data_IF_250141556928
#
_entry.id   IF_250141556928
#
_cell.length_a   1.000
_cell.length_b   1.000
_cell.length_c   1.000
_cell.angle_alpha   90.00
_cell.angle_beta   90.00
_cell.angle_gamma   90.00
#
_symmetry.space_group_name_H-M   'P 1'
#
loop_
_entity.id
_entity.type
_entity.pdbx_description
1 polymer ?
#
# COMPACT_ATOMS: atom_id res chain seq x y z
N UNK A 1 -15.27 42.33 -2.20
CA UNK A 1 -15.45 41.63 -0.91
C UNK A 1 -13.53 40.51 -1.23
N UNK A 2 -12.76 41.30 -0.34
CA UNK A 2 -11.48 41.32 -0.37
C UNK A 2 -11.21 39.63 0.23
N UNK A 3 -10.40 38.67 0.00
CA UNK A 3 -9.91 37.22 0.14
C UNK A 3 -8.96 37.05 1.01
N UNK A 4 -9.22 36.56 2.03
CA UNK A 4 -7.79 36.65 3.18
C UNK A 4 -7.41 35.28 3.34
N UNK A 5 -6.16 35.20 2.87
CA UNK A 5 -5.12 33.66 3.00
C UNK A 5 -4.10 34.02 3.23
N UNK A 6 -3.23 33.38 4.30
CA UNK A 6 -2.10 33.27 4.96
C UNK A 6 -1.43 34.80 5.85
N UNK A 7 -2.69 35.62 6.02
CA UNK A 7 -2.34 37.05 6.60
C UNK A 7 -2.45 38.32 5.35
N UNK A 8 -2.42 37.38 4.17
CA UNK A 8 -2.66 38.79 3.10
C UNK A 8 -3.63 38.68 2.75
N UNK A 9 -4.43 39.98 1.98
CA UNK A 9 -5.50 39.92 1.71
C UNK A 9 -5.41 40.33 0.20
N UNK A 10 -6.29 39.74 -0.74
CA UNK A 10 -6.43 39.89 -2.14
C UNK A 10 -7.59 40.09 -2.84
N UNK A 11 -7.81 40.88 -3.95
CA UNK A 11 -8.76 41.59 -4.83
C UNK A 11 -9.70 40.55 -5.02
N UNK A 12 -8.75 39.57 -5.63
CA UNK A 12 -9.75 38.63 -6.48
C UNK A 12 -8.87 37.17 -6.49
N UNK A 13 -9.84 36.29 -6.57
CA UNK A 13 -9.21 34.37 -6.60
C UNK A 13 -8.34 34.60 -7.34
N UNK A 14 -8.02 35.24 -8.80
CA UNK A 14 -7.52 35.57 -9.25
C UNK A 14 -6.22 35.66 -9.40
N UNK A 15 -6.09 36.69 -8.27
CA UNK A 15 -4.15 37.02 -8.11
C UNK A 15 -4.15 36.27 -7.20
N UNK A 16 -4.96 35.88 -6.06
CA UNK A 16 -4.26 34.41 -5.37
C UNK A 16 -3.81 33.22 -5.83
N UNK A 17 -4.77 32.86 -6.64
CA UNK A 17 -4.14 31.92 -7.63
C UNK A 17 -3.02 32.01 -8.15
N UNK A 18 -3.08 32.62 -8.84
CA UNK A 18 -1.26 33.15 -9.59
C UNK A 18 -0.24 33.03 -8.48
N UNK A 19 -0.16 33.86 -7.60
CA UNK A 19 0.93 33.35 -6.53
C UNK A 19 1.18 32.87 -6.09
N UNK A 20 0.14 31.51 -5.48
CA UNK A 20 0.67 30.43 -4.87
C UNK A 20 0.81 29.40 -6.59
N UNK A 21 0.80 29.44 -7.70
CA UNK A 21 0.60 28.82 -9.11
C UNK A 21 -0.16 27.45 -8.90
N UNK A 22 -1.54 28.13 -8.50
CA UNK A 22 -2.87 27.34 -8.17
C UNK A 22 -3.84 27.39 -9.90
N UNK A 23 -3.99 26.16 -10.00
CA UNK A 23 -5.78 26.98 -10.94
C UNK A 23 -6.90 26.93 -10.09
N UNK A 24 -7.11 28.69 -10.76
CA UNK A 24 -8.41 29.45 -10.16
C UNK A 24 -9.56 28.47 -10.39
N UNK A 25 -9.95 27.91 -11.43
CA UNK A 25 -11.00 26.85 -11.87
C UNK A 25 -11.29 26.10 -10.74
N UNK A 26 -10.13 25.55 -10.30
CA UNK A 26 -10.35 24.24 -9.01
C UNK A 26 -10.82 25.46 -7.80
N UNK A 27 -10.16 26.26 -7.58
CA UNK A 27 -11.02 27.27 -6.39
C UNK A 27 -11.85 27.34 -6.37
N UNK A 28 -12.53 27.94 -7.32
CA UNK A 28 -14.24 28.16 -7.79
C UNK A 28 -14.89 26.72 -7.70
N UNK A 29 -14.24 25.59 -8.23
CA UNK A 29 -15.22 24.27 -7.61
C UNK A 29 -15.37 23.82 -6.46
N UNK A 30 -14.16 24.13 -5.68
CA UNK A 30 -14.59 23.94 -4.10
C UNK A 30 -15.43 25.25 -3.26
N UNK A 31 -14.86 26.15 -4.23
CA UNK A 31 -16.50 27.33 -3.27
C UNK A 31 -17.50 27.03 -3.48
N UNK A 32 -18.50 26.66 -4.88
CA UNK A 32 -19.36 26.40 -5.34
C UNK A 32 -20.07 25.23 -4.08
N UNK A 33 -18.97 24.34 -3.70
CA UNK A 33 -19.02 23.11 -3.04
C UNK A 33 -19.57 23.91 -1.45
N UNK A 34 -19.29 24.87 -1.12
CA UNK A 34 -19.40 25.18 0.00
C UNK A 34 -18.29 25.20 0.97
N UNK A 35 -17.20 25.01 0.36
CA UNK A 35 -15.88 24.88 0.94
C UNK A 35 -15.30 26.50 1.38
N UNK A 36 -14.74 26.56 2.67
CA UNK A 36 -14.02 27.54 3.15
C UNK A 36 -12.75 27.80 2.09
N UNK A 37 -12.38 29.52 1.99
CA UNK A 37 -11.08 29.36 1.48
C UNK A 37 -9.99 28.80 1.92
N UNK A 38 -9.58 28.34 2.96
CA UNK A 38 -8.40 28.18 3.42
C UNK A 38 -8.77 26.64 3.01
N UNK A 39 -9.84 25.90 3.63
CA UNK A 39 -9.46 24.44 2.81
C UNK A 39 -9.11 24.05 1.53
N UNK A 40 -10.02 25.34 0.62
CA UNK A 40 -9.91 25.01 -0.35
C UNK A 40 -8.66 25.28 -1.54
N UNK A 41 -7.27 26.35 -0.99
CA UNK A 41 -6.16 26.46 -0.86
C UNK A 41 -5.80 24.93 -0.69
N UNK A 42 -5.46 24.70 1.19
CA UNK A 42 -5.02 23.89 1.33
C UNK A 42 -5.11 22.44 0.11
N UNK A 43 -6.40 21.97 -0.06
CA UNK A 43 -6.51 21.30 -1.11
C UNK A 43 -6.10 21.17 -2.51
N UNK A 44 -5.80 23.01 -3.13
CA UNK A 44 -5.12 23.17 -4.43
C UNK A 44 -3.59 22.75 -4.50
N UNK A 45 -3.12 23.48 -3.02
CA UNK A 45 -1.66 23.34 -2.76
C UNK A 45 -1.01 22.15 -3.26
N UNK A 46 -1.66 21.23 -1.73
CA UNK A 46 -1.17 19.30 -1.80
C UNK A 46 -1.43 18.66 -3.27
N UNK A 47 -2.26 19.67 -4.15
CA UNK A 47 -2.62 18.83 -5.68
C UNK A 47 -3.25 17.75 -5.11
N UNK A 48 -4.28 17.46 -4.46
CA UNK A 48 -5.18 16.30 -3.89
C UNK A 48 -6.21 15.83 -4.88
N UNK A 49 -6.22 15.15 -5.78
CA UNK A 49 -7.00 14.63 -7.15
C UNK A 49 -8.31 14.16 -7.10
N UNK A 50 -9.24 14.11 -7.01
CA UNK A 50 -10.58 12.92 -7.25
C UNK A 50 -11.40 13.07 -6.56
N UNK A 51 -12.71 12.59 -5.81
CA UNK A 51 -13.59 12.23 -5.20
C UNK A 51 -13.21 11.14 -3.60
N UNK A 52 -14.30 11.89 -2.46
CA UNK A 52 -13.96 10.94 -1.43
C UNK A 52 -13.19 11.58 0.29
N UNK A 53 -12.99 10.57 0.78
CA UNK A 53 -12.42 11.24 2.48
C UNK A 53 -11.07 11.37 2.23
N UNK A 54 -10.72 12.11 2.69
CA UNK A 54 -9.14 12.98 2.93
C UNK A 54 -9.20 12.08 4.60
N UNK A 55 -7.47 11.98 4.23
CA UNK A 55 -6.47 11.05 4.84
C UNK A 55 -5.08 12.02 4.92
N UNK A 56 -4.63 12.06 6.31
CA UNK A 56 -3.00 12.67 6.09
C UNK A 56 -2.42 11.71 6.84
N UNK A 57 -1.26 11.85 5.96
CA UNK A 57 0.07 10.70 6.33
C UNK A 57 1.63 11.36 6.34
N UNK A 58 2.32 11.76 7.31
CA UNK A 58 3.15 12.39 6.98
C UNK A 58 3.49 13.99 6.83
N UNK A 59 2.03 14.31 7.05
CA UNK A 59 1.96 15.69 6.66
C UNK A 59 1.42 16.06 5.35
N UNK A 60 1.14 14.95 4.63
CA UNK A 60 0.73 14.95 3.39
C UNK A 60 -0.92 14.62 3.29
N UNK A 61 -1.63 15.46 2.18
CA UNK A 61 -3.50 14.70 2.55
C UNK A 61 -3.20 14.18 1.17
N UNK A 62 -3.62 13.25 0.97
CA UNK A 62 -3.80 12.19 0.41
C UNK A 62 -5.73 11.36 0.14
N UNK A 63 -6.55 11.57 -0.60
CA UNK A 63 -7.55 11.17 -1.36
C UNK A 63 -8.18 9.28 -2.02
N UNK A 64 -6.92 8.75 -2.16
CA UNK A 64 -6.98 7.57 -2.64
C UNK A 64 -6.04 6.79 -2.13
N UNK A 65 -6.06 5.98 -1.15
CA UNK A 65 -5.20 5.10 -0.47
C UNK A 65 -4.56 4.47 -1.60
N UNK A 66 -4.74 4.47 -2.97
CA UNK A 66 -3.74 3.81 -3.89
C UNK A 66 -2.86 4.59 -3.96
N UNK A 67 -2.75 5.66 -4.21
CA UNK A 67 -1.42 6.75 -4.02
C UNK A 67 -0.64 6.79 -3.03
N UNK A 68 -1.40 6.81 -1.97
CA UNK A 68 -0.55 6.58 -0.76
C UNK A 68 0.27 5.01 -0.69
N UNK A 69 -0.51 3.55 -1.15
CA UNK A 69 0.48 2.64 -1.59
C UNK A 69 1.62 2.64 -2.64
N UNK A 70 0.95 3.45 -3.50
CA UNK A 70 1.92 2.94 -5.36
C UNK A 70 3.36 4.11 -4.43
N UNK A 71 3.63 5.56 -3.37
CA UNK A 71 3.82 5.89 -3.23
C UNK A 71 5.39 5.83 -1.95
N UNK A 72 4.63 4.77 -1.03
CA UNK A 72 5.12 4.06 -0.15
C UNK A 72 5.37 2.44 -0.25
N UNK A 73 5.07 2.25 -1.64
CA UNK A 73 5.24 0.62 -2.10
C UNK A 73 4.48 -0.51 -1.13
N UNK A 74 3.58 -0.06 -0.78
CA UNK A 74 2.84 -0.67 0.18
C UNK A 74 1.80 -1.80 -1.16
N UNK A 75 1.07 -3.15 -0.85
CA UNK A 75 0.09 -3.42 -1.72
C UNK A 75 -0.92 -2.15 -1.50
N UNK A 76 -1.77 -2.01 -2.11
CA UNK A 76 -2.93 -0.98 -2.15
C UNK A 76 -3.64 -2.33 -1.38
N UNK A 77 -4.04 -3.03 -1.73
CA UNK A 77 -5.65 -4.04 -1.09
C UNK A 77 -5.45 -4.17 -0.02
N UNK A 78 -3.90 -4.67 0.32
CA UNK A 78 -3.73 -4.43 2.18
C UNK A 78 -4.17 -3.26 2.83
N UNK A 79 -3.48 -2.30 2.21
CA UNK A 79 -3.65 -0.87 2.97
C UNK A 79 -5.27 -0.51 2.63
N UNK A 80 -6.29 -0.31 1.60
CA UNK A 80 -7.12 0.13 1.72
C UNK A 80 -8.07 -0.99 2.79
N UNK A 81 -7.85 -2.53 3.07
CA UNK A 81 -8.24 -3.02 3.78
C UNK A 81 -8.33 -2.53 5.51
N UNK A 82 -6.48 -2.22 5.70
CA UNK A 82 -6.22 -2.18 6.90
C UNK A 82 -7.22 -0.49 7.25
N UNK A 83 -7.20 0.65 6.44
CA UNK A 83 -7.70 1.79 6.77
C UNK A 83 -9.12 1.94 6.92
N UNK A 84 -9.97 0.79 6.43
CA UNK A 84 -11.17 0.48 7.45
C UNK A 84 -11.25 -0.31 8.56
N UNK A 85 -10.23 -0.86 9.30
CA UNK A 85 -10.29 -1.64 10.08
C UNK A 85 -9.40 -0.46 11.41
N UNK A 86 -8.75 0.17 11.12
CA UNK A 86 -7.44 1.35 11.91
C UNK A 86 -8.10 2.40 12.14
N UNK A 87 -7.87 2.49 13.34
CA UNK A 87 -8.29 4.38 13.52
C UNK A 87 -7.66 5.16 13.41
N UNK A 88 -6.40 5.24 12.76
CA UNK A 88 -5.60 5.67 11.91
C UNK A 88 -5.03 5.15 10.81
N UNK A 89 -4.26 6.55 9.95
CA UNK A 89 -3.69 6.08 8.73
C UNK A 89 -2.49 5.37 9.03
N UNK A 90 -1.93 6.03 9.92
CA UNK A 90 -0.64 5.48 10.22
C UNK A 90 -0.39 3.98 10.89
N UNK A 91 -1.33 3.53 11.84
CA UNK A 91 -1.55 2.43 12.28
C UNK A 91 -1.76 1.24 11.40
N UNK A 92 -2.60 1.71 9.56
CA UNK A 92 -3.05 0.73 8.92
C UNK A 92 -1.53 0.73 8.15
N UNK A 93 -1.00 2.15 7.60
CA UNK A 93 0.64 1.77 7.20
C UNK A 93 1.61 0.78 7.70
N UNK A 94 1.48 0.71 9.11
CA UNK A 94 2.21 0.01 10.36
C UNK A 94 2.13 -1.31 10.23
N UNK A 95 0.97 -1.60 10.16
CA UNK A 95 0.58 -2.99 9.86
C UNK A 95 0.37 -3.62 8.19
N UNK A 96 0.53 -2.61 7.72
CA UNK A 96 0.45 -3.33 6.50
C UNK A 96 2.40 -3.42 6.01
N UNK A 97 3.19 -2.63 6.84
CA UNK A 97 4.58 -3.09 6.56
C UNK A 97 4.83 -4.48 7.33
N UNK A 98 4.83 -4.38 8.23
CA UNK A 98 4.68 -5.55 9.56
C UNK A 98 4.29 -6.81 8.49
N UNK A 99 3.18 -6.54 7.73
CA UNK A 99 2.56 -7.71 6.92
C UNK A 99 3.71 -8.19 6.32
N UNK A 100 4.01 -6.95 5.36
CA UNK A 100 5.12 -7.19 4.51
C UNK A 100 6.62 -7.82 4.61
N UNK A 101 7.01 -7.60 6.26
CA UNK A 101 8.13 -8.26 6.65
C UNK A 101 8.10 -9.62 7.12
N UNK A 102 6.94 -9.90 7.24
CA UNK A 102 6.33 -11.51 7.84
C UNK A 102 7.46 -12.16 6.08
N UNK A 103 7.75 -11.51 5.84
CA UNK A 103 8.86 -12.65 4.73
C UNK A 103 9.71 -13.89 4.89
N UNK A 104 8.94 -14.52 4.26
CA UNK A 104 9.33 -16.75 4.63
C UNK A 104 10.82 -16.28 4.43
N UNK A 105 11.95 -16.44 5.28
CA UNK A 105 13.06 -16.69 4.84
C UNK A 105 13.12 -18.52 4.64
N UNK A 106 13.92 -18.95 3.91
CA UNK A 106 14.04 -20.49 3.49
C UNK A 106 15.50 -20.46 2.77
N UNK A 107 16.44 -21.35 3.48
CA UNK A 107 17.88 -21.54 3.52
C UNK A 107 18.53 -19.89 2.67
N UNK A 108 18.33 -19.15 3.27
CA UNK A 108 18.64 -17.55 3.38
C UNK A 108 18.06 -16.93 2.07
N UNK A 109 17.25 -17.56 1.34
CA UNK A 109 15.89 -16.75 0.43
C UNK A 109 14.78 -16.11 0.75
N UNK A 110 14.80 -15.07 0.68
CA UNK A 110 13.79 -14.08 1.01
C UNK A 110 12.29 -14.78 -0.19
N UNK A 111 11.27 -14.96 0.07
CA UNK A 111 9.84 -14.97 0.01
C UNK A 111 8.55 -14.51 0.49
N UNK A 112 8.32 -13.80 -0.21
CA UNK A 112 6.75 -12.74 -0.40
C UNK A 112 5.87 -14.09 0.42
N UNK A 113 5.10 -15.15 0.34
CA UNK A 113 4.46 -16.10 0.73
C UNK A 113 4.53 -17.44 0.40
N UNK A 114 4.32 -18.13 0.95
CA UNK A 114 4.41 -20.18 0.90
C UNK A 114 3.87 -20.54 -0.33
N UNK A 115 2.92 -19.49 -1.21
CA UNK A 115 2.81 -19.86 -2.87
C UNK A 115 4.25 -19.66 -3.44
N UNK A 116 4.57 -18.61 -3.28
CA UNK A 116 6.26 -18.47 -3.96
C UNK A 116 7.06 -19.05 -3.48
N UNK A 117 7.39 -20.00 -2.58
CA UNK A 117 8.13 -21.15 -2.40
C UNK A 117 7.80 -22.11 -2.97
N UNK A 118 6.29 -22.50 -2.93
CA UNK A 118 5.80 -23.71 -3.58
C UNK A 118 6.04 -24.12 -5.01
N UNK A 119 5.79 -22.51 -5.59
CA UNK A 119 6.13 -22.28 -7.04
C UNK A 119 7.52 -22.45 -7.44
N UNK A 120 8.41 -21.81 -6.50
CA UNK A 120 10.25 -22.00 -6.82
C UNK A 120 10.72 -23.00 -6.80
N UNK A 121 9.76 -24.38 -5.65
CA UNK A 121 10.28 -25.14 -5.67
C UNK A 121 9.19 -26.65 -6.53
N UNK A 122 8.22 -26.11 -7.35
CA UNK A 122 7.33 -27.08 -8.05
C UNK A 122 6.62 -27.81 -7.12
N UNK A 123 6.17 -27.39 -5.86
CA UNK A 123 5.70 -28.18 -4.56
C UNK A 123 3.99 -27.58 -4.47
N UNK A 124 3.02 -28.30 -3.86
CA UNK A 124 1.71 -28.09 -4.14
C UNK A 124 2.09 -27.03 -2.80
N UNK A 125 1.16 -26.08 -3.00
CA UNK A 125 0.96 -24.96 -1.48
C UNK A 125 0.43 -26.06 -0.39
N UNK A 126 -0.92 -26.58 -0.99
CA UNK A 126 -1.90 -27.09 0.15
C UNK A 126 -0.89 -28.30 1.22
N UNK A 127 -0.16 -28.77 0.33
CA UNK A 127 0.75 -30.07 1.02
C UNK A 127 1.65 -29.29 2.06
N UNK A 128 2.32 -27.91 1.59
CA UNK A 128 3.37 -27.16 2.55
C UNK A 128 2.20 -26.75 4.24
N UNK A 129 0.97 -25.90 3.64
CA UNK A 129 0.22 -25.57 4.71
C UNK A 129 -0.26 -26.63 5.52
N UNK A 130 -0.70 -27.91 5.00
CA UNK A 130 -1.26 -29.22 5.81
C UNK A 130 -0.40 -29.57 6.62
N UNK A 131 0.95 -29.81 6.41
CA UNK A 131 2.27 -30.44 6.87
C UNK A 131 2.45 -28.76 7.92
N UNK A 132 1.99 -28.04 7.81
CA UNK A 132 2.53 -26.65 8.75
C UNK A 132 1.52 -26.59 10.34
N UNK A 133 0.14 -27.22 9.41
CA UNK A 133 -0.56 -27.16 10.71
C UNK A 133 -0.90 -28.96 11.61
N UNK A 134 -0.21 -29.74 10.82
CA UNK A 134 -0.15 -31.14 11.39
C UNK A 134 1.10 -31.38 12.48
N UNK A 135 2.43 -30.96 11.60
CA UNK A 135 3.41 -30.43 12.61
C UNK A 135 3.71 -29.53 13.06
N UNK A 136 4.98 -29.70 13.99
CA UNK A 136 5.44 -28.86 14.86
C UNK A 136 6.85 -28.65 14.27
N UNK A 137 7.14 -28.97 12.89
CA UNK A 137 7.99 -28.71 12.22
C UNK A 137 9.01 -27.38 11.49
N UNK A 138 9.88 -27.38 11.01
CA UNK A 138 10.47 -25.91 10.47
C UNK A 138 9.45 -25.94 9.29
N UNK A 139 9.58 -24.52 8.42
CA UNK A 139 9.44 -25.16 6.95
C UNK A 139 10.40 -25.29 6.23
N UNK A 140 11.44 -25.09 6.65
CA UNK A 140 12.58 -25.73 5.70
C UNK A 140 12.84 -27.66 5.87
N UNK A 141 12.41 -28.00 6.80
CA UNK A 141 12.32 -29.56 7.14
C UNK A 141 11.49 -30.22 6.19
N UNK A 142 10.06 -29.31 6.06
CA UNK A 142 8.52 -29.94 5.44
C UNK A 142 9.00 -29.65 3.89
N UNK A 143 9.63 -28.48 3.53
CA UNK A 143 9.71 -28.05 1.85
C UNK A 143 11.31 -29.49 1.48
N UNK A 144 11.52 -29.72 2.63
CA UNK A 144 13.10 -31.26 2.01
C UNK A 144 11.91 -32.13 1.91
N UNK A 145 11.19 -32.58 3.15
CA UNK A 145 10.34 -33.92 2.43
C UNK A 145 9.47 -33.63 1.22
N UNK A 146 8.77 -32.37 1.20
CA UNK A 146 7.93 -32.73 0.03
C UNK A 146 8.78 -32.55 -1.22
N UNK A 147 10.03 -31.96 -1.23
CA UNK A 147 10.59 -31.95 -2.47
C UNK A 147 11.06 -33.61 -2.82
N UNK A 148 11.11 -34.70 -1.66
CA UNK A 148 11.60 -36.01 -1.54
C UNK A 148 10.16 -36.70 -2.17
N UNK A 149 9.27 -36.49 -1.42
CA UNK A 149 7.63 -37.64 -2.15
C UNK A 149 7.02 -36.77 -3.15
N UNK A 150 7.32 -35.25 -3.98
CA UNK A 150 6.79 -34.98 -4.80
C UNK A 150 8.02 -34.74 -5.71
N UNK A 151 8.96 -35.65 -5.68
CA UNK A 151 10.13 -35.13 -6.87
C UNK A 151 9.11 -35.15 -8.42
N UNK A 152 9.65 -34.02 -9.06
CA UNK A 152 9.47 -33.90 -10.38
C UNK A 152 10.22 -34.87 -11.17
N UNK A 153 10.01 -35.48 -11.59
CA UNK A 153 11.02 -36.49 -12.46
C UNK A 153 10.94 -35.57 -13.78
N UNK A 154 12.25 -35.15 -14.76
CA UNK A 154 12.01 -35.01 -16.22
C UNK A 154 13.25 -36.17 -16.60
N UNK A 155 12.41 -36.86 -17.93
CA UNK A 155 13.15 -38.04 -17.86
C UNK A 155 13.12 -39.63 -17.22
N UNK A 156 12.61 -39.33 -16.58
CA UNK A 156 12.46 -40.66 -15.21
C UNK A 156 13.62 -40.52 -14.05
N UNK A 157 14.57 -38.76 -14.47
CA UNK A 157 15.97 -39.16 -13.32
C UNK A 157 15.14 -38.17 -12.40
N UNK A 158 15.05 -38.04 -10.99
CA UNK A 158 14.61 -36.93 -9.91
C UNK A 158 15.85 -35.85 -10.20
N UNK A 159 15.63 -34.67 -10.20
CA UNK A 159 16.44 -33.76 -10.25
C UNK A 159 16.50 -33.33 -9.11
N UNK A 160 18.10 -33.31 -8.74
CA UNK A 160 18.63 -32.98 -7.57
C UNK A 160 18.94 -31.66 -7.47
N UNK A 161 18.58 -30.56 -6.59
CA UNK A 161 18.77 -29.49 -7.07
C UNK A 161 20.14 -29.56 -5.76
N UNK A 162 21.39 -28.92 -6.24
CA UNK A 162 21.87 -29.10 -5.11
C UNK A 162 22.01 -27.43 -5.17
#
# INVERSE_FOLDING_TARGET
>A
MAYCYDGKTYETIKELAEEYGIDRQRIYSFRRRGWSLEDAMQMCINDVRGRGRLFEYNGKLYRSPKVLAEEYGLPWSSLSHYIQRCKTVEEAVDRCQKTQEKKIMLWGKKYRSRYEVATAFGIRETSISAEIHTSNRTLEEIVLELLQKEAICFEGKPIIHW
#
